data_IF_437986347463
#
_entry.id   IF_437986347463
#
_cell.length_a   1.000
_cell.length_b   1.000
_cell.length_c   1.000
_cell.angle_alpha   90.00
_cell.angle_beta   90.00
_cell.angle_gamma   90.00
#
_symmetry.space_group_name_H-M   'P 1'
#
loop_
_entity.id
_entity.type
_entity.pdbx_description
1 polymer ?
#
# COMPACT_ATOMS: atom_id res chain seq x y z
N UNK A 1 27.09 -50.76 38.26
CA UNK A 1 26.27 -50.79 38.84
C UNK A 1 26.08 -49.30 38.58
N UNK A 2 25.40 -48.77 37.73
CA UNK A 2 25.24 -46.86 37.69
C UNK A 2 24.26 -46.20 38.73
N UNK A 3 24.84 -45.48 39.52
CA UNK A 3 23.98 -44.81 40.98
C UNK A 3 22.96 -44.50 40.63
N UNK A 4 21.83 -43.86 41.04
CA UNK A 4 20.48 -43.74 40.87
C UNK A 4 20.66 -42.59 40.69
N UNK A 5 21.57 -41.90 40.88
CA UNK A 5 22.07 -40.43 41.25
C UNK A 5 22.43 -39.77 39.78
N UNK A 6 22.86 -40.54 39.12
CA UNK A 6 23.61 -40.49 38.05
C UNK A 6 22.08 -40.82 36.66
N UNK A 7 21.34 -41.64 37.05
CA UNK A 7 20.55 -41.76 35.74
C UNK A 7 18.98 -40.29 36.05
N UNK A 8 18.88 -39.74 37.66
CA UNK A 8 18.07 -38.97 37.79
C UNK A 8 18.63 -37.70 37.31
N UNK A 9 20.04 -37.62 37.39
CA UNK A 9 20.51 -36.38 36.54
C UNK A 9 20.91 -36.69 35.37
N UNK A 10 21.33 -37.86 34.76
CA UNK A 10 20.35 -37.89 32.94
C UNK A 10 19.30 -37.46 32.20
N UNK A 11 18.03 -38.33 33.10
CA UNK A 11 16.92 -37.81 32.62
C UNK A 11 15.93 -35.99 32.75
N UNK A 12 16.77 -35.54 34.10
CA UNK A 12 16.64 -34.10 34.28
C UNK A 12 16.97 -33.33 33.15
N UNK A 13 18.47 -33.87 32.50
CA UNK A 13 19.22 -33.37 31.45
C UNK A 13 18.24 -33.08 30.38
N UNK A 14 17.99 -34.09 30.06
CA UNK A 14 17.19 -34.79 29.03
C UNK A 14 15.84 -34.18 28.92
N UNK A 15 15.36 -33.83 29.99
CA UNK A 15 14.16 -33.04 30.10
C UNK A 15 14.32 -31.57 29.64
N UNK A 16 15.29 -31.15 29.88
CA UNK A 16 15.72 -29.64 30.00
C UNK A 16 15.69 -29.33 28.58
N UNK A 17 16.42 -29.95 28.20
CA UNK A 17 16.47 -30.31 26.51
C UNK A 17 15.85 -30.21 26.03
N UNK A 18 14.81 -30.84 25.98
CA UNK A 18 12.90 -31.13 25.55
C UNK A 18 12.26 -29.48 25.74
N UNK A 19 12.57 -29.04 26.91
CA UNK A 19 11.61 -27.62 26.86
C UNK A 19 12.82 -26.19 26.42
N UNK A 20 13.77 -26.53 26.11
CA UNK A 20 14.82 -25.31 24.98
C UNK A 20 14.32 -26.03 23.66
N UNK A 21 13.32 -26.55 23.24
CA UNK A 21 13.10 -26.92 21.75
C UNK A 21 11.56 -26.12 21.63
N UNK A 22 11.95 -24.56 22.45
CA UNK A 22 10.97 -23.32 21.93
C UNK A 22 10.66 -23.25 20.29
N UNK A 23 9.23 -23.67 20.22
CA UNK A 23 8.70 -23.51 18.78
C UNK A 23 9.01 -21.83 18.45
N UNK A 24 9.91 -21.98 17.69
CA UNK A 24 10.33 -20.86 16.84
C UNK A 24 9.01 -20.10 15.95
N UNK A 25 7.95 -19.79 16.29
CA UNK A 25 6.71 -18.99 15.95
C UNK A 25 7.45 -18.16 15.41
N UNK A 26 7.49 -18.41 13.85
CA UNK A 26 7.90 -17.16 12.70
C UNK A 26 7.05 -16.35 13.35
N UNK A 27 7.32 -14.96 13.43
CA UNK A 27 6.70 -13.89 13.85
C UNK A 27 6.49 -13.70 12.31
N UNK A 28 4.51 -13.59 12.64
CA UNK A 28 4.15 -12.79 11.46
C UNK A 28 4.60 -11.18 10.61
N UNK A 29 4.98 -11.42 9.76
CA UNK A 29 5.28 -9.85 9.30
C UNK A 29 4.12 -9.25 8.93
N UNK A 30 4.54 -7.71 10.11
CA UNK A 30 3.19 -6.75 10.16
C UNK A 30 3.57 -5.45 8.71
N UNK A 31 2.49 -5.26 8.13
CA UNK A 31 2.68 -3.78 7.31
C UNK A 31 1.48 -3.21 7.06
N UNK A 32 1.43 -1.94 7.28
CA UNK A 32 0.71 -1.08 7.16
C UNK A 32 0.68 0.06 6.33
N UNK A 33 -0.42 0.75 5.49
CA UNK A 33 0.23 2.20 5.02
C UNK A 33 -0.90 2.32 3.61
N UNK A 34 -0.07 2.96 2.50
CA UNK A 34 -0.78 3.33 1.54
C UNK A 34 -1.91 1.79 0.91
N UNK A 35 -3.12 2.95 0.33
CA UNK A 35 -4.16 1.54 -0.19
C UNK A 35 -3.85 1.15 -1.51
N UNK A 36 -3.29 1.61 -2.51
CA UNK A 36 -2.95 1.21 -3.52
C UNK A 36 -2.41 0.59 -3.59
N UNK A 37 -1.19 -0.14 -3.41
CA UNK A 37 -0.72 -1.40 -2.91
C UNK A 37 -1.51 -2.62 -2.98
N UNK A 38 -2.71 -2.61 -1.61
CA UNK A 38 -2.96 -3.67 -1.26
C UNK A 38 -3.24 -4.56 -2.02
N UNK A 39 -4.09 -5.21 -3.38
CA UNK A 39 -4.56 -6.17 -3.57
C UNK A 39 -3.07 -6.71 -3.95
N UNK A 40 -1.94 -6.24 -4.89
CA UNK A 40 -1.17 -7.26 -5.28
C UNK A 40 -0.30 -7.60 -3.81
N UNK A 41 -0.30 -6.48 -2.47
CA UNK A 41 0.19 -7.49 -1.28
C UNK A 41 -0.53 -8.42 -0.72
N UNK A 42 -1.79 -8.49 -0.88
CA UNK A 42 -3.01 -9.65 -0.46
C UNK A 42 -2.45 -11.06 -1.04
N UNK A 43 -1.96 -10.80 -2.61
CA UNK A 43 -1.65 -11.74 -2.99
C UNK A 43 0.14 -12.26 -3.39
N UNK A 44 1.14 -11.05 -2.71
CA UNK A 44 2.18 -11.99 -2.35
C UNK A 44 1.90 -12.58 -0.97
N UNK A 45 1.05 -11.78 -0.12
CA UNK A 45 1.26 -12.46 1.55
C UNK A 45 0.83 -13.79 1.36
N UNK A 46 -0.58 -14.36 0.48
CA UNK A 46 -0.81 -15.66 0.37
C UNK A 46 0.50 -16.46 -0.15
N UNK A 47 0.77 -16.04 -1.17
CA UNK A 47 1.77 -17.23 -1.70
C UNK A 47 3.21 -16.92 -0.95
N UNK A 48 3.60 -16.32 -0.64
CA UNK A 48 4.69 -16.25 0.64
C UNK A 48 4.50 -17.08 1.88
N UNK A 49 3.14 -17.16 2.41
CA UNK A 49 2.66 -18.33 3.52
C UNK A 49 2.95 -19.38 2.75
N UNK A 50 2.28 -19.96 1.70
CA UNK A 50 2.47 -21.24 0.97
C UNK A 50 4.02 -21.82 0.95
N UNK A 51 4.47 -20.94 0.47
CA UNK A 51 6.10 -21.34 0.00
C UNK A 51 6.87 -21.20 1.36
N UNK A 52 6.50 -20.36 2.76
CA UNK A 52 7.63 -19.89 3.68
C UNK A 52 6.60 -20.58 4.94
N UNK A 53 5.75 -20.72 4.98
CA UNK A 53 5.24 -21.32 6.15
C UNK A 53 4.49 -19.53 7.09
N UNK A 54 5.51 -18.90 6.60
CA UNK A 54 5.49 -17.38 7.84
C UNK A 54 4.38 -16.79 6.86
N UNK A 55 3.41 -15.88 7.83
CA UNK A 55 2.48 -14.77 7.52
C UNK A 55 2.71 -13.21 7.36
N UNK A 56 2.11 -12.89 6.11
CA UNK A 56 1.95 -11.40 6.65
C UNK A 56 1.21 -10.53 6.27
N UNK A 57 0.66 -9.66 7.45
CA UNK A 57 -0.41 -9.12 7.69
C UNK A 57 -0.46 -7.63 7.16
N UNK A 58 -1.07 -6.99 6.06
CA UNK A 58 -1.01 -5.25 5.94
C UNK A 58 -2.22 -5.24 6.01
N UNK A 59 -2.03 -3.67 6.62
CA UNK A 59 -3.30 -3.14 6.79
C UNK A 59 -3.65 -1.96 5.92
N UNK A 60 -4.37 -2.01 5.12
CA UNK A 60 -4.31 -0.48 4.19
C UNK A 60 -5.07 0.38 4.61
N UNK A 61 -4.20 1.91 5.20
CA UNK A 61 -5.25 2.16 6.30
C UNK A 61 -4.20 4.20 5.82
N UNK A 62 -4.40 3.94 4.39
CA UNK A 62 -3.21 5.27 4.02
C UNK A 62 -2.15 5.53 4.43
N UNK A 63 -1.26 6.52 3.70
CA UNK A 63 0.29 6.65 3.54
C UNK A 63 0.41 7.06 4.68
N UNK A 64 0.03 8.26 4.80
CA UNK A 64 -0.26 9.09 6.03
C UNK A 64 0.07 7.96 7.75
N UNK A 65 -0.92 7.15 7.74
CA UNK A 65 -1.24 5.92 8.36
C UNK A 65 0.03 5.03 9.15
N UNK A 66 0.46 4.88 7.42
CA UNK A 66 1.89 3.78 7.52
C UNK A 66 3.17 4.28 8.00
N UNK A 67 3.36 5.38 7.57
CA UNK A 67 4.41 6.48 8.42
C UNK A 67 4.37 6.76 9.37
N UNK A 68 2.89 7.03 10.51
CA UNK A 68 2.89 6.93 11.76
C UNK A 68 3.33 5.51 12.46
N UNK A 69 2.91 4.56 11.74
CA UNK A 69 2.97 2.82 12.34
C UNK A 69 4.58 2.99 11.99
N UNK A 70 4.98 2.81 11.09
CA UNK A 70 6.46 2.50 10.99
C UNK A 70 7.34 3.88 11.92
N UNK A 71 6.99 4.74 12.51
CA UNK A 71 7.85 5.58 13.09
C UNK A 71 7.46 5.19 14.32
N UNK A 72 6.31 4.84 15.26
CA UNK A 72 5.93 4.36 16.08
C UNK A 72 6.75 2.77 16.68
N UNK A 73 6.99 1.70 15.50
CA UNK A 73 7.53 0.76 15.77
C UNK A 73 6.23 -0.55 16.19
N UNK A 74 5.24 -0.07 15.57
CA UNK A 74 4.12 -1.23 16.00
C UNK A 74 3.58 -2.10 14.34
N UNK A 75 4.72 -1.73 13.89
CA UNK A 75 4.85 -2.57 12.11
C UNK A 75 6.29 -2.85 11.84
N UNK A 76 6.31 -3.93 11.08
CA UNK A 76 7.74 -4.30 10.71
C UNK A 76 7.67 -3.19 9.39
N UNK A 77 6.74 -3.12 8.60
CA UNK A 77 7.15 -2.04 7.76
C UNK A 77 6.07 -1.24 7.18
N UNK A 78 6.46 -0.09 6.54
CA UNK A 78 5.26 0.79 6.34
C UNK A 78 5.28 0.84 4.89
N UNK A 79 4.11 1.23 3.81
CA UNK A 79 4.09 1.62 2.73
C UNK A 79 3.79 3.14 2.68
N UNK A 80 3.96 3.74 1.80
CA UNK A 80 3.70 5.19 1.28
C UNK A 80 3.92 5.17 -0.47
N UNK A 81 2.76 6.13 -0.82
CA UNK A 81 2.82 6.55 -1.81
C UNK A 81 3.53 7.81 -2.50
N UNK A 82 4.03 8.51 -1.45
CA UNK A 82 5.15 9.79 -1.91
C UNK A 82 6.19 9.33 -1.25
N UNK A 83 7.42 9.46 -1.65
CA UNK A 83 9.05 10.06 -0.86
C UNK A 83 8.91 10.12 0.68
N UNK A 84 9.42 9.87 1.45
CA UNK A 84 9.85 10.56 2.82
C UNK A 84 11.18 11.31 2.73
N UNK A 85 11.18 12.25 3.36
CA UNK A 85 12.61 12.97 2.97
C UNK A 85 13.97 12.38 3.49
N UNK A 86 15.12 12.25 2.94
CA UNK A 86 16.35 11.87 3.40
C UNK A 86 16.53 11.80 4.88
N UNK A 87 16.10 13.35 5.34
CA UNK A 87 16.66 13.77 6.78
C UNK A 87 15.57 13.36 7.91
N UNK A 88 13.92 13.00 7.34
CA UNK A 88 13.18 12.50 8.23
C UNK A 88 13.54 10.47 8.28
N UNK A 89 14.11 10.52 6.41
CA UNK A 89 14.63 8.58 6.98
C UNK A 89 15.76 8.77 8.08
N UNK A 90 16.83 9.43 7.76
CA UNK A 90 18.11 9.35 8.38
C UNK A 90 17.54 9.57 9.90
N UNK A 91 16.64 10.65 10.73
CA UNK A 91 16.09 10.78 12.22
C UNK A 91 15.35 9.66 12.54
N UNK A 92 14.99 9.15 11.89
CA UNK A 92 13.76 7.85 12.45
C UNK A 92 14.66 6.64 12.04
N UNK A 93 15.91 6.45 11.49
CA UNK A 93 16.89 5.36 11.55
C UNK A 93 15.36 4.25 10.21
N UNK A 94 15.40 4.75 9.36
CA UNK A 94 14.40 4.16 8.36
C UNK A 94 15.01 4.07 7.41
N UNK A 95 14.89 3.36 6.38
CA UNK A 95 15.09 2.98 4.56
C UNK A 95 13.72 2.71 3.95
N UNK A 96 13.98 3.17 2.51
CA UNK A 96 12.90 3.43 1.44
C UNK A 96 13.15 2.91 0.38
N UNK A 97 12.68 1.90 -0.48
CA UNK A 97 13.14 1.51 -1.68
C UNK A 97 11.61 1.21 -2.27
N UNK A 98 11.57 1.68 -3.81
CA UNK A 98 10.45 1.39 -4.38
C UNK A 98 10.03 0.21 -4.38
N UNK A 99 8.91 -0.23 -4.71
CA UNK A 99 8.31 -1.99 -4.68
C UNK A 99 7.55 -2.45 -5.80
N UNK A 100 6.31 -0.95 -5.40
CA UNK A 100 5.32 -0.94 -6.60
C UNK A 100 4.81 0.07 -7.57
N UNK A 101 4.75 0.06 -8.65
CA UNK A 101 4.29 1.18 -9.59
C UNK A 101 3.33 1.14 -10.24
N UNK A 102 2.58 2.20 -9.95
CA UNK A 102 1.11 2.40 -10.48
C UNK A 102 0.26 3.50 -11.56
N UNK A 103 -0.27 2.96 -12.49
CA UNK A 103 -0.60 4.40 -12.61
C UNK A 103 -2.03 5.03 -12.00
N UNK A 104 -2.00 6.75 -11.89
CA UNK A 104 -3.15 7.37 -11.56
C UNK A 104 -3.89 8.02 -12.89
N UNK A 105 -4.99 7.52 -12.89
CA UNK A 105 -5.43 7.91 -14.26
C UNK A 105 -7.16 9.15 -14.15
N UNK A 106 -7.24 9.85 -14.34
CA UNK A 106 -8.40 10.20 -14.47
C UNK A 106 -9.32 9.45 -14.78
N UNK A 107 -10.65 9.35 -14.01
CA UNK A 107 -11.78 8.41 -14.50
C UNK A 107 -12.84 9.52 -14.86
N UNK A 108 -13.67 9.60 -16.37
CA UNK A 108 -15.35 10.20 -16.59
C UNK A 108 -16.05 9.31 -16.68
N UNK A 109 -17.26 10.12 -16.58
CA UNK A 109 -18.75 9.72 -16.65
C UNK A 109 -19.35 10.34 -17.29
N UNK A 110 -19.45 10.11 -18.56
CA UNK A 110 -20.19 11.36 -19.11
C UNK A 110 -21.22 10.49 -20.41
N UNK A 111 -22.33 10.49 -20.54
CA UNK A 111 -23.30 9.97 -20.93
C UNK A 111 -22.55 10.49 -22.66
N UNK A 112 -22.61 8.63 -23.29
CA UNK A 112 -22.71 8.98 -25.10
C UNK A 112 -20.75 9.21 -25.11
N UNK A 113 -19.90 8.99 -24.48
CA UNK A 113 -18.40 9.04 -24.35
C UNK A 113 -17.68 8.06 -23.68
N UNK A 114 -17.39 6.69 -24.56
CA UNK A 114 -16.81 5.67 -24.16
C UNK A 114 -15.05 5.92 -23.39
N UNK A 115 -15.01 4.53 -22.64
CA UNK A 115 -13.72 4.74 -21.89
C UNK A 115 -12.34 5.07 -23.34
N UNK A 116 -11.68 6.05 -22.94
CA UNK A 116 -10.70 6.46 -24.14
C UNK A 116 -10.53 7.30 -25.07
N UNK A 117 -12.12 8.21 -25.65
CA UNK A 117 -12.53 8.70 -26.32
C UNK A 117 -12.41 9.63 -26.17
N UNK A 118 -12.17 10.51 -24.75
CA UNK A 118 -11.89 12.19 -24.21
C UNK A 118 -10.31 12.06 -24.06
N UNK A 119 -10.28 13.41 -24.83
CA UNK A 119 -8.89 14.08 -24.34
C UNK A 119 -8.81 15.22 -24.00
N UNK A 120 -8.34 14.92 -22.77
CA UNK A 120 -7.58 15.99 -21.95
C UNK A 120 -6.46 16.21 -21.71
N UNK A 121 -5.98 17.48 -21.92
CA UNK A 121 -4.22 17.71 -21.55
C UNK A 121 -3.92 18.12 -20.53
N UNK A 122 -3.11 18.32 -19.84
CA UNK A 122 -2.33 18.17 -18.02
C UNK A 122 -2.71 19.45 -17.60
N UNK A 123 -2.71 20.73 -18.18
CA UNK A 123 -3.29 22.17 -17.92
C UNK A 123 -4.75 21.88 -18.03
N UNK A 124 -5.66 21.25 -19.24
CA UNK A 124 -7.18 21.60 -18.82
C UNK A 124 -7.77 20.51 -17.71
N UNK A 125 -6.77 19.46 -17.96
CA UNK A 125 -6.84 18.56 -16.22
C UNK A 125 -6.87 19.78 -14.52
N UNK A 126 -5.80 20.62 -14.74
CA UNK A 126 -5.47 21.22 -13.50
C UNK A 126 -6.60 22.49 -13.65
N UNK A 127 -6.86 22.98 -14.53
CA UNK A 127 -7.94 24.06 -14.53
C UNK A 127 -9.46 23.66 -14.31
N UNK A 128 -10.06 22.11 -14.67
CA UNK A 128 -11.14 21.50 -13.97
C UNK A 128 -11.35 21.37 -12.45
N UNK A 129 -9.84 20.74 -11.81
CA UNK A 129 -9.58 20.59 -10.47
C UNK A 129 -9.81 21.70 -9.82
N UNK A 130 -9.06 22.47 -10.39
CA UNK A 130 -9.11 23.58 -9.31
C UNK A 130 -10.27 24.75 -9.65
N UNK A 131 -11.25 24.24 -10.76
CA UNK A 131 -12.32 24.72 -10.68
C UNK A 131 -12.76 26.19 -11.77
N UNK A 132 -11.31 26.58 -12.67
CA UNK A 132 -11.96 27.23 -13.55
C UNK A 132 -12.19 26.68 -14.66
N UNK A 133 -12.77 25.58 -15.23
CA UNK A 133 -13.17 24.90 -16.01
C UNK A 133 -14.63 24.08 -14.95
N UNK A 134 -16.10 24.36 -15.61
CA UNK A 134 -16.77 23.77 -14.47
C UNK A 134 -17.53 23.46 -15.47
N UNK A 135 -17.38 22.98 -16.62
CA UNK A 135 -18.49 22.70 -17.40
C UNK A 135 -17.97 21.88 -18.84
N UNK A 136 -18.31 20.32 -18.98
CA UNK A 136 -17.90 19.63 -19.80
C UNK A 136 -18.02 20.54 -21.13
N UNK A 137 -18.72 21.18 -21.92
CA UNK A 137 -18.77 21.86 -22.91
C UNK A 137 -17.96 22.88 -22.98
N UNK A 138 -16.84 22.79 -22.13
CA UNK A 138 -16.18 24.14 -22.03
C UNK A 138 -15.29 24.08 -23.26
N UNK A 139 -14.85 25.05 -23.83
CA UNK A 139 -14.13 25.67 -25.16
C UNK A 139 -13.00 25.13 -25.38
N UNK A 140 -12.38 24.74 -24.08
CA UNK A 140 -10.30 24.14 -23.94
C UNK A 140 -10.87 22.91 -24.16
N UNK A 141 -11.53 22.37 -23.70
CA UNK A 141 -12.31 20.97 -23.69
C UNK A 141 -12.63 20.74 -24.92
N UNK A 142 -13.68 21.26 -25.82
CA UNK A 142 -14.10 21.11 -27.14
C UNK A 142 -13.30 21.13 -28.02
N UNK A 143 -11.83 21.80 -28.07
CA UNK A 143 -10.79 22.26 -28.71
C UNK A 143 -10.20 20.72 -29.04
N UNK A 144 -9.99 20.11 -27.89
CA UNK A 144 -9.17 19.04 -28.17
C UNK A 144 -9.47 17.96 -28.56
N UNK A 145 -11.76 18.06 -28.29
CA UNK A 145 -12.20 16.64 -28.79
C UNK A 145 -12.98 17.35 -30.03
N UNK A 146 -12.28 17.51 -31.51
CA UNK A 146 -13.38 18.11 -32.46
C UNK A 146 -14.07 16.81 -33.03
N UNK A 147 -15.31 17.31 -33.55
CA UNK A 147 -16.00 16.35 -33.52
C UNK A 147 -17.24 15.26 -33.01
N UNK A 148 -16.87 15.76 -31.04
CA UNK A 148 -17.53 15.03 -30.04
C UNK A 148 -18.53 16.17 -29.55
N UNK A 149 -19.55 15.48 -29.64
CA UNK A 149 -20.82 16.31 -28.72
C UNK A 149 -20.63 16.49 -27.42
N UNK A 150 -19.71 16.76 -26.95
CA UNK A 150 -20.04 17.29 -24.82
C UNK A 150 -21.25 17.85 -24.58
N UNK A 151 -21.29 17.34 -23.68
CA UNK A 151 -23.12 17.75 -22.95
C UNK A 151 -22.66 19.08 -22.00
N UNK A 152 -23.88 19.95 -21.92
CA UNK A 152 -23.39 21.45 -21.22
C UNK A 152 -23.88 20.62 -19.44
N UNK A 153 -23.01 20.01 -19.30
CA UNK A 153 -23.44 19.78 -17.63
C UNK A 153 -21.95 19.99 -17.13
N UNK A 154 -22.45 20.29 -15.82
CA UNK A 154 -21.13 20.56 -14.86
C UNK A 154 -20.41 19.57 -14.15
N UNK A 155 -19.11 19.54 -14.24
CA UNK A 155 -18.28 19.46 -13.56
C UNK A 155 -17.87 18.70 -12.31
N UNK A 156 -18.30 17.52 -11.94
CA UNK A 156 -18.16 17.26 -10.49
C UNK A 156 -16.52 16.67 -10.21
N UNK A 157 -15.78 17.61 -10.05
CA UNK A 157 -14.74 16.82 -8.93
C UNK A 157 -14.85 15.95 -8.22
N UNK A 158 -14.01 14.71 -8.34
CA UNK A 158 -14.32 13.64 -7.25
C UNK A 158 -12.38 13.16 -6.94
N UNK A 159 -12.04 13.64 -5.82
CA UNK A 159 -10.51 13.20 -5.05
C UNK A 159 -10.82 12.14 -3.69
N UNK A 160 -9.73 11.43 -3.88
CA UNK A 160 -9.07 11.10 -2.68
C UNK A 160 -8.95 12.13 -1.32
N UNK A 161 -9.25 12.39 -0.17
CA UNK A 161 -9.30 12.50 0.96
C UNK A 161 -7.87 12.34 2.16
N UNK A 162 -7.19 11.24 1.52
CA UNK A 162 -5.90 10.35 2.24
C UNK A 162 -4.55 10.35 1.36
#
# INVERSE_FOLDING_TARGET
MTSKRTFIKSVAAAAMATLAMGSAFAADITGAGATFPFPIYAKWAEGYKNVTGNGLNYQSIGSSGGIRQIKAKTVTFGATDAPVSGDDLAKDGMVQFPAIIGGTVPVVNIDGIKPGELRISGPVLAEMFIGTITKWNDAKIAALNPGKKLPDLEITVVHRAD
#
